data_IF_456089678055
#
_entry.id   IF_456089678055
#
_cell.length_a   1.000
_cell.length_b   1.000
_cell.length_c   1.000
_cell.angle_alpha   90.00
_cell.angle_beta   90.00
_cell.angle_gamma   90.00
#
_symmetry.space_group_name_H-M   'P 1'
#
loop_
_entity.id
_entity.type
_entity.pdbx_description
1 polymer ?
#
# COMPACT_ATOMS: atom_id res chain seq x y z
N UNK A 1 50.37 3.66 -5.16
CA UNK A 1 49.60 2.87 -4.04
C UNK A 1 48.05 2.80 -4.52
N UNK A 2 47.57 1.95 -4.95
CA UNK A 2 46.14 1.89 -5.65
C UNK A 2 44.97 1.62 -4.86
N UNK A 3 44.19 2.28 -5.23
CA UNK A 3 43.17 2.91 -4.46
C UNK A 3 42.31 1.45 -3.94
N UNK A 4 42.30 1.13 -2.76
CA UNK A 4 41.69 -0.06 -1.99
C UNK A 4 40.04 0.32 -2.65
N UNK A 5 39.39 0.15 -3.47
CA UNK A 5 37.94 -0.04 -3.88
C UNK A 5 37.03 -0.99 -2.75
N UNK A 6 36.79 -0.89 -1.38
CA UNK A 6 35.85 -1.28 -0.97
C UNK A 6 34.72 -1.63 -1.73
N UNK A 7 34.29 -3.17 -2.02
CA UNK A 7 32.91 -3.53 -2.98
C UNK A 7 31.85 -3.57 -1.69
N UNK A 8 30.80 -2.57 -1.83
CA UNK A 8 29.89 -2.55 -1.08
C UNK A 8 28.58 -3.02 -1.56
N UNK A 9 28.93 -4.13 -2.65
CA UNK A 9 27.40 -4.31 -3.06
C UNK A 9 26.86 -5.32 -2.42
N UNK A 10 27.22 -6.16 -1.33
CA UNK A 10 26.42 -7.22 -0.60
C UNK A 10 25.78 -6.01 0.83
N UNK A 11 26.75 -5.17 1.10
CA UNK A 11 25.81 -4.40 1.92
C UNK A 11 24.56 -3.32 1.40
N UNK A 12 24.56 -2.82 0.03
CA UNK A 12 23.86 -2.34 -0.68
C UNK A 12 22.42 -3.14 -0.72
N UNK A 13 22.76 -4.65 -1.40
CA UNK A 13 21.74 -5.15 -2.19
C UNK A 13 21.15 -5.60 -0.41
N UNK A 14 21.84 -6.04 0.62
CA UNK A 14 21.24 -6.05 1.98
C UNK A 14 20.00 -5.03 2.33
N UNK A 15 20.15 -3.63 2.07
CA UNK A 15 19.74 -2.09 2.36
C UNK A 15 18.53 -2.08 1.33
N UNK A 16 18.88 -2.05 0.09
CA UNK A 16 17.54 -2.21 -0.86
C UNK A 16 16.66 -3.55 -0.52
N UNK A 17 16.87 -4.63 0.21
CA UNK A 17 16.33 -5.46 0.33
C UNK A 17 15.39 -5.62 1.48
N UNK A 18 15.89 -5.34 2.51
CA UNK A 18 15.19 -4.55 3.67
C UNK A 18 14.22 -3.47 3.00
N UNK A 19 14.25 -2.39 2.45
CA UNK A 19 13.76 -1.25 2.08
C UNK A 19 12.63 -2.02 1.05
N UNK A 20 12.41 -2.87 0.51
CA UNK A 20 11.62 -3.56 -0.13
C UNK A 20 10.87 -4.67 0.43
N UNK A 21 11.64 -5.34 1.73
CA UNK A 21 10.47 -6.03 2.56
C UNK A 21 9.40 -4.69 3.11
N UNK A 22 10.05 -3.75 3.49
CA UNK A 22 9.19 -2.47 3.80
C UNK A 22 8.58 -1.85 3.38
N UNK A 23 8.48 -1.50 1.97
CA UNK A 23 7.75 -1.16 0.91
C UNK A 23 6.21 -2.19 0.66
N UNK A 24 6.79 -3.34 1.05
CA UNK A 24 5.93 -4.16 0.24
C UNK A 24 4.88 -4.37 1.91
N UNK A 25 5.06 -4.48 3.15
CA UNK A 25 4.38 -4.52 4.10
C UNK A 25 3.10 -3.40 4.04
N UNK A 26 4.12 -2.40 4.46
CA UNK A 26 3.73 -1.01 4.27
C UNK A 26 2.50 -0.82 3.20
N UNK A 27 2.94 -1.36 1.74
CA UNK A 27 1.52 -1.17 0.70
C UNK A 27 0.64 -2.39 1.37
N UNK A 28 1.08 -3.57 1.81
CA UNK A 28 -0.56 -4.07 1.59
C UNK A 28 -1.30 -3.51 3.22
N UNK A 29 -0.46 -2.93 3.91
CA UNK A 29 -1.18 -2.20 5.39
C UNK A 29 -1.73 -1.43 4.69
N UNK A 30 -1.58 -0.51 4.41
CA UNK A 30 -2.25 0.65 3.00
C UNK A 30 -3.84 -0.15 2.29
N UNK A 31 -3.52 -0.91 1.35
CA UNK A 31 -4.49 -1.27 1.04
C UNK A 31 -5.56 -2.36 1.92
N UNK A 32 -5.20 -2.89 3.21
CA UNK A 32 -6.40 -3.16 4.08
C UNK A 32 -7.11 -1.90 4.68
N UNK A 33 -6.28 -1.24 5.57
CA UNK A 33 -6.70 0.04 5.77
C UNK A 33 -8.11 0.62 4.93
N UNK A 34 -7.64 1.05 3.69
CA UNK A 34 -8.29 1.34 2.47
C UNK A 34 -9.80 0.90 2.02
N UNK A 35 -9.54 -0.83 2.29
CA UNK A 35 -10.37 -1.73 2.14
C UNK A 35 -11.41 -1.60 3.27
N UNK A 36 -10.71 -1.58 4.74
CA UNK A 36 -11.50 -0.90 5.87
C UNK A 36 -12.20 0.14 5.65
N UNK A 37 -11.81 1.21 5.59
CA UNK A 37 -12.53 2.24 5.32
C UNK A 37 -13.62 2.03 4.07
N UNK A 38 -13.53 1.83 3.26
CA UNK A 38 -14.47 1.43 2.13
C UNK A 38 -15.63 0.72 2.35
N UNK A 39 -15.21 -0.41 3.71
CA UNK A 39 -16.84 -1.29 4.30
C UNK A 39 -16.96 -0.17 5.19
N UNK A 40 -16.39 0.72 5.92
CA UNK A 40 -16.92 1.51 7.28
C UNK A 40 -18.13 2.55 6.45
N UNK A 41 -17.59 2.78 5.28
CA UNK A 41 -18.34 3.99 4.55
C UNK A 41 -19.63 3.04 4.17
N UNK A 42 -19.82 1.74 3.67
CA UNK A 42 -20.87 1.29 3.53
C UNK A 42 -22.17 0.81 4.25
N UNK A 43 -21.26 1.05 5.93
CA UNK A 43 -22.51 0.32 7.03
C UNK A 43 -23.32 1.36 7.23
N UNK A 44 -24.82 0.83 7.15
CA UNK A 44 -25.85 2.06 7.53
C UNK A 44 -25.84 2.51 8.73
N UNK A 45 -25.10 2.06 9.76
CA UNK A 45 -25.70 2.37 11.17
C UNK A 45 -24.52 2.94 11.57
N UNK A 46 -23.35 3.08 10.82
CA UNK A 46 -21.58 4.20 11.16
C UNK A 46 -22.49 5.79 11.67
N UNK A 47 -22.05 6.02 12.71
CA UNK A 47 -22.03 7.14 12.81
C UNK A 47 -21.74 8.39 11.54
N UNK A 48 -22.38 9.59 11.22
CA UNK A 48 -22.29 10.25 10.40
C UNK A 48 -21.04 10.81 10.58
N UNK A 49 -20.34 11.28 11.47
CA UNK A 49 -18.83 11.56 11.81
C UNK A 49 -18.19 10.84 11.13
N UNK A 50 -18.33 9.68 11.89
CA UNK A 50 -17.32 8.57 11.24
C UNK A 50 -17.44 8.13 9.90
N UNK A 51 -18.66 8.81 9.09
CA UNK A 51 -18.73 8.47 7.87
C UNK A 51 -17.99 9.85 7.18
N UNK A 52 -18.30 10.91 7.50
CA UNK A 52 -17.29 11.72 6.50
C UNK A 52 -16.24 11.91 7.23
N UNK A 53 -15.52 11.49 8.72
CA UNK A 53 -14.19 11.26 8.27
C UNK A 53 -13.20 10.16 7.26
N UNK A 54 -14.21 8.85 6.82
CA UNK A 54 -13.57 7.82 6.30
C UNK A 54 -14.15 8.34 4.68
N UNK A 55 -14.98 9.00 3.95
CA UNK A 55 -15.15 9.49 3.21
C UNK A 55 -13.66 10.87 2.94
N UNK A 56 -13.44 11.31 3.76
CA UNK A 56 -12.52 12.37 3.52
C UNK A 56 -11.40 11.70 3.63
N UNK A 57 -10.90 10.09 4.32
CA UNK A 57 -9.71 9.68 4.31
C UNK A 57 -8.79 9.28 3.01
N UNK A 58 -11.04 8.54 2.47
CA UNK A 58 -10.86 7.61 0.77
C UNK A 58 -10.42 8.97 -0.05
N UNK A 59 -10.81 10.22 0.17
CA UNK A 59 -10.67 10.94 -1.22
C UNK A 59 -8.75 11.06 -1.13
N UNK A 60 -8.52 11.61 -0.17
CA UNK A 60 -7.12 12.20 0.36
C UNK A 60 -6.33 10.52 0.12
N UNK A 61 -7.17 9.29 0.07
CA UNK A 61 -5.96 8.64 -0.75
C UNK A 61 -5.15 8.35 -2.09
N UNK A 62 -4.21 7.35 -1.94
CA UNK A 62 -3.67 7.32 -3.43
C UNK A 62 -4.66 6.43 -4.15
N UNK A 63 -5.65 5.60 -3.78
CA UNK A 63 -7.09 5.10 -4.19
C UNK A 63 -8.07 5.68 -4.71
N UNK A 64 -8.17 6.93 -4.78
CA UNK A 64 -8.90 7.97 -5.41
C UNK A 64 -7.80 8.28 -6.69
N UNK A 65 -7.00 8.22 -6.94
CA UNK A 65 -6.26 8.46 -8.35
C UNK A 65 -5.97 7.59 -8.77
N UNK A 66 -6.01 6.08 -8.06
CA UNK A 66 -5.49 4.67 -9.11
C UNK A 66 -6.31 3.76 -8.12
N UNK A 67 -7.44 3.32 -9.50
CA UNK A 67 -8.58 2.10 -8.67
C UNK A 67 -7.58 0.77 -8.10
N UNK A 68 -7.88 0.84 -6.72
CA UNK A 68 -7.43 -0.34 -6.39
C UNK A 68 -7.00 -1.76 -7.01
N UNK A 69 -7.48 -2.04 -8.04
CA UNK A 69 -7.07 -3.29 -8.84
C UNK A 69 -6.26 -2.87 -9.48
N UNK A 70 -5.17 -1.80 -10.05
CA UNK A 70 -3.83 -1.49 -10.42
C UNK A 70 -3.07 -1.27 -9.27
N UNK A 71 -3.08 -1.36 -7.81
CA UNK A 71 -2.00 -1.12 -6.85
C UNK A 71 -1.48 -2.82 -6.55
N UNK A 72 -0.32 -3.10 -7.37
CA UNK A 72 0.33 -4.34 -7.23
C UNK A 72 0.87 -4.69 -5.91
N UNK A 73 0.01 -5.45 -5.12
CA UNK A 73 0.13 -6.02 -3.75
C UNK A 73 1.16 -7.29 -4.00
N UNK A 74 2.18 -7.80 -3.19
CA UNK A 74 2.89 -8.38 -3.53
C UNK A 74 2.13 -9.86 -3.74
N UNK A 75 1.29 -10.10 -3.30
CA UNK A 75 0.45 -11.08 -3.16
C UNK A 75 -0.21 -11.12 -4.68
N UNK A 76 0.29 -11.80 -5.43
CA UNK A 76 0.00 -12.52 -6.71
C UNK A 76 -0.88 -11.49 -7.70
N UNK A 77 -0.44 -11.37 -8.80
CA UNK A 77 -1.22 -10.87 -10.62
C UNK A 77 -2.90 -11.86 -10.08
N UNK A 78 -3.66 -10.83 -9.55
CA UNK A 78 -4.85 -11.09 -9.70
C UNK A 78 -5.23 -11.24 -11.12
N UNK A 79 -5.27 -12.22 -11.46
CA UNK A 79 -6.51 -11.90 -13.18
C UNK A 79 -7.80 -11.79 -13.06
N UNK A 80 -8.34 -12.20 -11.91
CA UNK A 80 -9.94 -11.36 -12.09
C UNK A 80 -9.94 -10.51 -11.63
N UNK A 81 -10.73 -9.29 -11.82
CA UNK A 81 -11.08 -8.04 -11.57
C UNK A 81 -12.07 -7.95 -10.72
N UNK A 82 -11.18 -7.66 -9.71
CA UNK A 82 -12.19 -7.31 -8.09
C UNK A 82 -13.16 -6.54 -8.55
N UNK A 83 -14.73 -6.91 -9.01
CA UNK A 83 -15.76 -6.27 -9.06
C UNK A 83 -16.40 -5.83 -7.82
N UNK A 84 -17.21 -4.42 -8.00
CA UNK A 84 -17.20 -3.40 -7.29
C UNK A 84 -18.61 -3.81 -6.30
#
# INVERSE_FOLDING_TARGET
MEPIYQNQQDYLALQFHLMDIKLSKSSHEAVLAIRRLNFISKIPLADQRIRRETERALRESLLSYVPSSLVLIGEGYYFDPLKN
#
